data_IF_416917430250
#
_entry.id   IF_416917430250
#
_cell.length_a   1.000
_cell.length_b   1.000
_cell.length_c   1.000
_cell.angle_alpha   90.00
_cell.angle_beta   90.00
_cell.angle_gamma   90.00
#
_symmetry.space_group_name_H-M   'P 1'
#
loop_
_entity.id
_entity.type
_entity.pdbx_description
1 polymer ?
#
# COMPACT_ATOMS: atom_id res chain seq x y z
N UNK A 1 -20.82 -23.65 10.19
CA UNK A 1 -19.80 -24.41 9.94
C UNK A 1 -18.94 -24.59 8.61
N UNK A 2 -18.42 -23.54 8.15
CA UNK A 2 -17.80 -23.75 6.99
C UNK A 2 -16.77 -22.42 6.37
N UNK A 3 -15.87 -22.27 7.05
CA UNK A 3 -14.85 -21.40 7.16
C UNK A 3 -13.30 -21.78 7.24
N UNK A 4 -12.73 -22.09 6.29
CA UNK A 4 -11.26 -22.59 6.76
C UNK A 4 -11.10 -22.91 5.34
N UNK A 5 -11.62 -23.22 4.11
CA UNK A 5 -10.73 -23.79 2.72
C UNK A 5 -9.79 -23.11 2.38
N UNK A 6 -10.24 -21.86 1.87
CA UNK A 6 -8.86 -21.06 1.38
C UNK A 6 -7.64 -20.89 1.50
N UNK A 7 -7.55 -20.20 3.09
CA UNK A 7 -6.11 -19.78 3.68
C UNK A 7 -5.49 -21.65 3.87
N UNK A 8 -6.23 -22.90 3.68
CA UNK A 8 -5.42 -23.64 3.92
C UNK A 8 -4.84 -24.53 2.71
N UNK A 9 -5.26 -23.76 1.31
CA UNK A 9 -4.53 -24.04 -0.16
C UNK A 9 -3.16 -23.05 -0.03
N UNK A 10 -3.17 -22.26 0.49
CA UNK A 10 -2.10 -21.04 0.48
C UNK A 10 -1.05 -21.79 1.35
N UNK A 11 -1.29 -22.50 2.62
CA UNK A 11 -0.70 -22.82 3.78
C UNK A 11 -0.13 -24.53 3.10
N UNK A 12 -1.17 -24.73 2.35
CA UNK A 12 -0.28 -26.47 1.71
C UNK A 12 0.64 -25.92 1.04
N UNK A 13 -0.02 -25.17 0.06
CA UNK A 13 1.47 -24.79 -1.31
C UNK A 13 2.55 -24.45 -0.39
N UNK A 14 3.11 -23.29 0.43
CA UNK A 14 3.92 -22.79 1.06
C UNK A 14 4.89 -24.19 1.70
N UNK A 15 3.80 -24.87 2.65
CA UNK A 15 4.47 -26.42 3.35
C UNK A 15 5.39 -27.21 1.85
N UNK A 16 4.60 -27.27 0.86
CA UNK A 16 5.11 -28.43 0.18
C UNK A 16 6.62 -27.60 -0.69
N UNK A 17 6.44 -26.57 -0.60
CA UNK A 17 7.71 -25.83 -1.51
C UNK A 17 9.38 -25.63 0.39
N UNK A 18 8.25 -25.55 1.03
CA UNK A 18 9.60 -25.51 2.32
C UNK A 18 10.22 -26.60 2.59
N UNK A 19 9.99 -27.89 2.26
CA UNK A 19 10.50 -29.30 2.13
C UNK A 19 11.33 -29.86 1.17
N UNK A 20 11.44 -28.88 -0.06
CA UNK A 20 12.76 -28.86 -0.23
C UNK A 20 13.40 -28.04 -0.33
N UNK A 21 13.74 -27.47 0.63
CA UNK A 21 14.70 -25.94 1.20
C UNK A 21 15.32 -25.89 2.15
N UNK A 22 15.72 -28.12 2.34
CA UNK A 22 16.40 -28.37 3.40
C UNK A 22 17.98 -28.49 3.00
N UNK A 23 18.63 -27.51 2.04
CA UNK A 23 19.91 -27.52 1.78
C UNK A 23 19.87 -25.91 2.50
N UNK A 24 20.46 -25.94 3.82
CA UNK A 24 21.39 -25.01 4.23
C UNK A 24 22.04 -24.08 3.45
N UNK A 25 21.67 -23.38 2.59
CA UNK A 25 22.78 -22.46 2.06
C UNK A 25 22.59 -21.52 2.76
N UNK A 26 24.16 -20.51 3.27
CA UNK A 26 23.68 -19.43 3.89
C UNK A 26 23.40 -18.19 3.63
N UNK A 27 22.02 -18.44 3.58
CA UNK A 27 21.25 -17.73 3.02
C UNK A 27 21.70 -15.77 3.39
N UNK A 28 21.31 -15.09 2.35
CA UNK A 28 21.43 -13.64 3.06
C UNK A 28 20.23 -13.19 4.28
N UNK A 29 20.88 -12.66 5.45
CA UNK A 29 19.82 -12.55 6.43
C UNK A 29 19.79 -10.70 6.23
N UNK A 30 18.20 -10.95 6.70
CA UNK A 30 17.45 -9.85 6.28
C UNK A 30 16.63 -8.79 7.49
N UNK A 31 17.03 -7.89 7.99
CA UNK A 31 16.20 -7.25 9.08
C UNK A 31 14.68 -6.21 8.09
N UNK A 32 13.70 -6.62 8.31
CA UNK A 32 13.09 -5.88 7.61
C UNK A 32 11.80 -5.44 8.38
N UNK A 33 12.24 -4.11 8.52
CA UNK A 33 11.83 -2.56 9.65
C UNK A 33 10.48 -2.47 9.17
N UNK A 34 9.46 -2.82 9.56
CA UNK A 34 7.67 -2.43 9.35
C UNK A 34 7.54 -0.85 9.24
N UNK A 35 7.90 -0.15 10.08
CA UNK A 35 7.56 1.14 10.53
C UNK A 35 6.42 1.20 11.26
N UNK A 36 5.45 -0.37 11.55
CA UNK A 36 4.08 -0.46 11.96
C UNK A 36 2.77 -0.08 11.50
N UNK A 37 2.55 0.63 10.06
CA UNK A 37 1.98 1.19 9.55
C UNK A 37 1.39 0.33 8.16
N UNK A 38 1.62 -0.35 7.29
CA UNK A 38 0.91 -0.93 6.35
C UNK A 38 1.15 -2.57 6.62
N UNK A 39 -0.04 -3.71 7.11
CA UNK A 39 0.43 -4.77 7.41
C UNK A 39 0.54 -5.66 6.15
N UNK A 40 -0.49 -4.90 5.16
CA UNK A 40 -0.65 -6.23 4.03
C UNK A 40 0.93 -6.24 3.47
N UNK A 41 1.43 -4.77 3.22
CA UNK A 41 2.67 -5.00 2.53
C UNK A 41 3.93 -5.37 2.94
N UNK A 42 3.66 -5.50 4.25
CA UNK A 42 4.95 -5.58 5.29
C UNK A 42 4.86 -7.40 5.13
N UNK A 43 3.83 -7.71 5.28
CA UNK A 43 2.97 -9.32 5.37
C UNK A 43 3.72 -10.04 4.05
N UNK A 44 2.94 -9.25 2.62
CA UNK A 44 3.17 -9.44 1.29
C UNK A 44 4.78 -9.93 1.23
N UNK A 45 5.44 -8.65 1.45
CA UNK A 45 7.14 -8.75 0.96
C UNK A 45 7.65 -10.08 1.81
N UNK A 46 7.28 -9.98 3.16
CA UNK A 46 8.16 -10.69 4.16
C UNK A 46 7.76 -11.96 3.52
N UNK A 47 6.68 -12.49 3.46
CA UNK A 47 5.97 -14.06 2.54
C UNK A 47 6.98 -14.44 1.41
N UNK A 48 7.00 -13.27 0.44
CA UNK A 48 7.67 -13.77 -1.19
C UNK A 48 9.46 -13.46 -0.79
N UNK A 49 10.08 -12.85 0.00
CA UNK A 49 11.39 -12.61 0.51
C UNK A 49 11.83 -14.62 1.38
N UNK A 50 11.29 -14.89 1.81
CA UNK A 50 10.96 -16.22 2.63
C UNK A 50 11.05 -17.33 1.56
N UNK A 51 9.49 -17.01 0.36
CA UNK A 51 9.37 -18.23 -0.69
C UNK A 51 10.91 -18.27 -1.83
N UNK A 52 11.81 -16.88 -1.82
CA UNK A 52 12.74 -16.79 -2.54
C UNK A 52 14.29 -17.17 -1.54
N UNK A 53 13.64 -18.26 -0.25
CA UNK A 53 15.06 -18.82 0.40
C UNK A 53 15.78 -17.83 1.22
N UNK A 54 15.22 -16.70 1.69
CA UNK A 54 16.22 -15.66 2.49
C UNK A 54 15.21 -15.61 3.65
N UNK A 55 16.28 -16.32 4.99
CA UNK A 55 16.22 -15.57 6.47
C UNK A 55 16.13 -14.25 6.38
N UNK A 56 14.62 -14.00 7.46
CA UNK A 56 13.91 -12.48 7.87
C UNK A 56 14.00 -12.74 9.15
N UNK A 57 14.24 -11.57 9.86
CA UNK A 57 13.91 -11.12 11.04
C UNK A 57 13.06 -9.81 10.93
N UNK A 58 11.71 -10.02 10.82
CA UNK A 58 10.57 -8.91 10.76
C UNK A 58 10.61 -8.16 12.28
N UNK A 59 10.66 -6.77 12.03
CA UNK A 59 10.57 -5.83 13.16
C UNK A 59 9.40 -5.39 12.98
N UNK A 60 8.07 -5.32 14.10
CA UNK A 60 7.24 -4.69 14.44
C UNK A 60 6.13 -4.21 15.63
N UNK A 61 5.65 -4.51 15.34
CA UNK A 61 4.33 -4.42 16.25
C UNK A 61 2.73 -4.92 16.51
N UNK A 62 2.24 -4.97 17.04
CA UNK A 62 0.37 -5.76 16.80
C UNK A 62 -0.25 -5.70 15.81
N UNK A 63 0.21 -4.09 15.11
CA UNK A 63 -0.51 -3.65 13.44
C UNK A 63 0.10 -4.52 13.05
N UNK A 64 1.03 -5.54 12.61
CA UNK A 64 1.88 -6.30 11.46
C UNK A 64 1.92 -7.49 11.98
N UNK A 65 1.65 -8.27 13.12
CA UNK A 65 1.78 -8.97 14.13
C UNK A 65 0.02 -10.20 13.11
N UNK A 66 1.02 -11.46 12.99
CA UNK A 66 -0.09 -12.13 12.48
C UNK A 66 0.61 -13.99 12.81
N UNK A 67 -0.46 -14.73 13.14
CA UNK A 67 -0.08 -16.00 13.82
C UNK A 67 0.92 -17.05 12.31
N UNK A 68 0.47 -16.67 11.20
CA UNK A 68 1.86 -16.94 9.99
C UNK A 68 3.05 -16.69 10.05
N UNK A 69 3.36 -15.19 10.37
CA UNK A 69 4.27 -14.70 10.97
C UNK A 69 5.36 -15.50 12.05
N UNK A 70 4.84 -16.03 12.92
CA UNK A 70 5.44 -17.00 13.87
C UNK A 70 5.92 -18.65 13.54
N UNK A 71 4.78 -19.01 12.78
CA UNK A 71 5.26 -20.25 12.12
C UNK A 71 5.25 -20.62 10.89
N UNK A 72 6.16 -19.44 10.28
CA UNK A 72 6.88 -19.48 8.55
C UNK A 72 8.20 -20.02 9.02
N UNK A 73 9.09 -21.02 8.56
CA UNK A 73 10.14 -21.57 8.41
C UNK A 73 10.86 -20.47 8.11
N UNK A 74 12.43 -20.05 8.59
CA UNK A 74 13.17 -18.96 7.95
C UNK A 74 12.56 -17.61 8.68
N UNK A 75 11.49 -17.13 9.09
CA UNK A 75 11.20 -15.76 9.75
C UNK A 75 11.00 -16.05 11.57
N UNK A 76 11.93 -15.01 11.72
CA UNK A 76 11.64 -14.42 13.38
C UNK A 76 10.90 -13.11 13.72
N UNK A 77 9.56 -13.66 14.08
CA UNK A 77 8.98 -12.18 14.18
C UNK A 77 9.23 -11.47 15.50
N UNK A 78 9.98 -10.51 15.62
CA UNK A 78 9.91 -9.55 16.72
C UNK A 78 8.94 -8.09 17.18
N UNK A 79 8.35 -8.39 17.72
CA UNK A 79 7.27 -7.39 18.62
C UNK A 79 8.15 -6.44 19.61
N UNK A 80 8.53 -5.52 18.79
CA UNK A 80 9.59 -4.33 19.58
C UNK A 80 8.41 -3.41 19.89
N UNK A 81 7.52 -3.23 19.58
CA UNK A 81 6.75 -1.53 19.77
C UNK A 81 6.00 -2.32 20.87
N UNK A 82 5.30 -3.01 20.80
CA UNK A 82 4.27 -3.45 21.74
C UNK A 82 2.71 -3.28 21.45
N UNK A 83 1.83 -3.31 22.54
CA UNK A 83 0.41 -3.45 22.67
C UNK A 83 0.12 -1.95 23.02
N UNK A 84 -0.78 -1.13 21.68
CA UNK A 84 -1.04 0.24 21.66
C UNK A 84 -2.67 -0.25 22.68
N UNK A 85 -2.33 0.32 23.63
CA UNK A 85 -3.60 0.93 24.59
C UNK A 85 -4.52 1.86 23.91
N UNK A 86 -5.27 1.96 23.63
CA UNK A 86 -6.23 3.42 23.08
C UNK A 86 -6.20 4.29 24.64
N UNK A 87 -6.65 3.89 25.91
CA UNK A 87 -6.46 4.74 26.70
C UNK A 87 -5.33 5.44 27.44
N UNK A 88 -4.18 4.94 27.10
CA UNK A 88 -2.84 5.26 27.22
C UNK A 88 -2.63 6.95 27.74
N UNK A 89 -2.08 7.16 28.55
CA UNK A 89 -2.08 8.32 29.48
C UNK A 89 -0.69 9.03 28.59
N UNK A 90 -0.39 10.11 28.35
CA UNK A 90 0.83 10.49 28.05
C UNK A 90 2.13 10.01 28.29
N UNK A 91 2.23 9.97 29.22
CA UNK A 91 3.51 9.56 29.99
C UNK A 91 3.77 7.88 29.47
N UNK A 92 2.56 7.61 29.84
CA UNK A 92 2.71 5.59 28.84
C UNK A 92 2.93 6.09 27.56
N UNK A 93 2.26 7.08 26.80
CA UNK A 93 3.06 6.87 25.51
C UNK A 93 4.12 7.34 25.01
N UNK A 94 4.64 8.58 25.82
CA UNK A 94 6.07 8.71 25.81
C UNK A 94 6.99 7.59 26.07
N UNK A 95 7.00 6.99 27.07
CA UNK A 95 7.80 5.67 27.88
C UNK A 95 7.79 4.55 27.03
N UNK A 96 6.63 4.01 26.37
CA UNK A 96 6.31 3.28 25.41
C UNK A 96 6.88 3.35 23.80
N UNK A 97 7.62 4.88 23.54
CA UNK A 97 8.24 5.37 22.27
C UNK A 97 9.78 5.15 22.65
N UNK A 98 10.16 5.51 24.08
CA UNK A 98 11.62 5.35 24.06
C UNK A 98 11.88 3.95 24.36
N UNK A 99 11.27 3.27 25.23
CA UNK A 99 10.95 1.72 25.21
C UNK A 99 11.58 1.20 24.21
N UNK A 100 10.60 1.25 23.17
CA UNK A 100 10.77 1.13 21.49
C UNK A 100 12.22 1.38 21.30
N UNK A 101 12.90 2.90 21.00
CA UNK A 101 14.11 2.88 20.10
C UNK A 101 14.74 2.67 21.28
N UNK A 102 14.63 2.38 22.34
CA UNK A 102 16.20 1.32 23.30
C UNK A 102 15.83 -0.04 22.89
N UNK A 103 14.71 -0.72 22.25
CA UNK A 103 14.69 -2.19 22.25
C UNK A 103 15.13 -2.20 20.66
N UNK A 104 14.82 -1.46 19.89
CA UNK A 104 15.66 -0.85 18.69
C UNK A 104 17.06 -1.08 18.18
N UNK A 105 17.72 -0.26 19.25
CA UNK A 105 18.70 -0.13 19.02
C UNK A 105 20.05 -1.35 19.56
N UNK A 106 19.23 -1.62 20.37
CA UNK A 106 19.75 -2.97 21.36
C UNK A 106 19.91 -4.08 20.07
N UNK A 107 18.78 -4.31 19.50
CA UNK A 107 18.61 -5.49 18.23
C UNK A 107 19.40 -5.20 16.95
N UNK A 108 19.02 -3.69 16.86
CA UNK A 108 20.38 -3.32 15.73
C UNK A 108 22.15 -4.00 16.48
N UNK A 109 22.41 -3.33 17.13
CA UNK A 109 24.24 -4.31 18.01
C UNK A 109 24.22 -5.47 17.91
N UNK A 110 23.09 -5.94 18.26
CA UNK A 110 23.22 -7.81 18.29
C UNK A 110 22.65 -8.00 16.74
N UNK A 111 21.70 -7.33 16.32
CA UNK A 111 20.95 -8.07 15.16
C UNK A 111 22.45 -9.25 13.98
N UNK A 112 22.40 -10.30 13.30
CA UNK A 112 22.98 -11.09 12.35
C UNK A 112 22.58 -10.37 11.13
N UNK A 113 21.28 -9.96 10.86
CA UNK A 113 21.49 -9.87 9.36
C UNK A 113 21.75 -8.43 9.04
N UNK A 114 22.59 -8.48 7.62
CA UNK A 114 23.72 -7.20 7.39
C UNK A 114 22.91 -6.49 6.94
N UNK A 115 21.46 -7.14 5.90
CA UNK A 115 20.80 -5.82 5.51
C UNK A 115 19.98 -5.18 6.72
N UNK A 116 19.77 -4.26 6.26
CA UNK A 116 18.14 -3.20 7.31
C UNK A 116 17.42 -2.76 5.87
N UNK A 117 16.44 -3.94 5.78
CA UNK A 117 15.25 -2.86 5.28
C UNK A 117 14.44 -2.18 5.46
N UNK A 118 14.17 -1.14 5.68
CA UNK A 118 13.52 -0.05 5.97
C UNK A 118 12.18 0.36 5.51
N UNK A 119 11.06 -0.17 5.37
CA UNK A 119 9.73 0.01 4.64
C UNK A 119 9.09 1.05 4.86
N UNK A 120 8.60 1.74 6.36
CA UNK A 120 8.92 3.12 6.96
C UNK A 120 9.60 3.54 8.00
N UNK A 121 9.39 4.69 7.97
CA UNK A 121 10.25 5.82 9.32
C UNK A 121 9.11 5.47 10.35
N UNK A 122 9.62 5.05 11.87
CA UNK A 122 8.45 5.54 12.79
C UNK A 122 8.11 6.66 13.28
N UNK A 123 7.82 7.03 14.11
CA UNK A 123 7.09 8.31 15.20
C UNK A 123 7.83 9.38 14.97
N UNK A 124 8.81 9.31 15.05
CA UNK A 124 10.08 10.62 15.33
C UNK A 124 11.27 10.70 13.91
N UNK A 125 10.31 10.93 12.44
CA UNK A 125 10.81 11.03 11.65
C UNK A 125 12.33 11.76 11.42
N UNK A 126 12.78 12.89 12.19
CA UNK A 126 13.77 13.58 12.13
C UNK A 126 14.98 12.32 12.51
N UNK A 127 14.40 11.80 13.89
CA UNK A 127 15.51 10.79 14.21
C UNK A 127 16.20 9.63 13.50
N UNK A 128 14.76 9.09 13.36
CA UNK A 128 14.55 7.95 11.91
C UNK A 128 15.27 8.23 10.87
N UNK A 129 15.33 9.36 10.50
CA UNK A 129 15.95 9.86 8.94
C UNK A 129 17.27 9.94 8.94
N UNK A 130 18.04 10.25 10.20
CA UNK A 130 19.22 10.71 10.67
C UNK A 130 20.35 9.86 11.49
N UNK A 131 20.08 10.29 12.61
CA UNK A 131 20.38 9.46 14.04
C UNK A 131 20.81 7.94 13.55
N UNK A 132 18.97 7.39 13.75
CA UNK A 132 19.71 5.86 13.63
C UNK A 132 19.55 5.32 12.43
N UNK A 133 19.61 6.11 11.09
CA UNK A 133 20.45 5.69 10.03
C UNK A 133 21.98 5.79 10.13
N UNK A 134 22.11 7.03 10.44
CA UNK A 134 23.73 6.57 10.85
C UNK A 134 23.85 5.73 12.03
N UNK A 135 23.20 5.54 12.89
CA UNK A 135 24.08 3.90 13.61
C UNK A 135 23.61 3.23 12.95
N UNK A 136 22.83 2.34 12.38
CA UNK A 136 23.05 1.75 11.07
C UNK A 136 24.27 1.50 10.47
N UNK A 137 24.56 2.34 9.68
CA UNK A 137 25.81 2.63 9.15
C UNK A 137 26.82 2.15 9.85
N UNK A 138 26.86 2.93 11.54
CA UNK A 138 28.24 2.19 12.22
C UNK A 138 28.18 0.87 12.27
N UNK A 139 26.94 0.01 12.84
CA UNK A 139 26.83 -0.73 13.11
C UNK A 139 27.35 -1.87 11.96
N UNK A 140 28.04 -1.59 10.82
CA UNK A 140 28.16 -2.06 9.39
C UNK A 140 26.64 -2.71 9.06
N UNK A 141 25.90 -2.11 9.24
CA UNK A 141 24.55 -2.84 8.21
C UNK A 141 24.37 -1.89 6.91
N UNK A 142 24.09 -2.44 6.01
CA UNK A 142 23.79 -1.79 4.33
C UNK A 142 21.92 -1.86 4.96
N UNK A 143 22.04 -0.63 4.34
CA UNK A 143 20.45 0.41 4.41
C UNK A 143 20.13 0.10 3.09
N UNK A 144 18.83 -0.64 3.13
CA UNK A 144 17.92 -0.24 1.68
C UNK A 144 16.32 -0.03 2.57
N UNK A 145 15.85 0.96 1.55
CA UNK A 145 14.61 1.80 1.60
C UNK A 145 13.73 1.90 0.89
N UNK A 146 12.15 1.59 0.97
CA UNK A 146 11.09 1.64 0.17
C UNK A 146 10.71 2.64 0.30
N UNK A 147 10.78 3.62 -0.47
CA UNK A 147 10.31 5.05 -0.19
C UNK A 147 8.66 5.29 -1.59
N UNK A 148 7.69 4.74 -0.70
CA UNK A 148 5.97 4.73 -0.68
C UNK A 148 6.14 5.89 -1.34
N UNK A 149 6.31 7.21 -0.83
CA UNK A 149 6.30 8.55 -0.81
C UNK A 149 7.61 9.82 -0.51
N UNK A 150 8.08 9.89 -1.69
CA UNK A 150 8.99 10.27 -1.86
C UNK A 150 9.63 11.75 -0.96
N UNK A 151 8.32 12.72 -1.18
CA UNK A 151 8.16 14.07 0.03
C UNK A 151 6.78 14.09 0.31
N UNK A 152 6.15 13.20 1.41
CA UNK A 152 4.93 13.18 1.84
C UNK A 152 4.66 14.84 2.65
N UNK A 153 5.38 15.58 3.20
CA UNK A 153 5.12 16.81 3.63
C UNK A 153 4.47 17.83 2.36
N UNK A 154 5.21 17.74 1.10
CA UNK A 154 4.85 18.40 -0.16
C UNK A 154 3.77 17.87 -0.50
N UNK A 155 3.46 16.84 -0.51
CA UNK A 155 1.52 16.36 -0.45
C UNK A 155 0.77 16.61 0.42
N UNK A 156 1.33 16.72 1.61
CA UNK A 156 0.26 17.41 2.58
C UNK A 156 0.41 18.54 3.12
N UNK A 157 1.30 19.79 2.25
CA UNK A 157 0.92 21.17 2.71
C UNK A 157 1.98 21.37 3.63
N UNK A 158 2.67 20.75 4.31
CA UNK A 158 3.36 21.16 5.25
C UNK A 158 4.97 20.40 5.30
N UNK A 159 5.32 20.76 3.60
CA UNK A 159 6.96 20.34 3.63
C UNK A 159 8.05 22.06 4.31
N UNK A 160 8.83 21.37 5.37
CA UNK A 160 9.52 22.77 5.62
C UNK A 160 11.21 22.02 4.97
N UNK A 161 12.00 23.28 5.43
CA UNK A 161 13.77 22.92 5.40
C UNK A 161 13.81 21.97 6.05
N UNK A 162 13.24 21.91 7.65
CA UNK A 162 13.97 20.44 8.06
C UNK A 162 13.89 19.18 7.39
N UNK A 163 12.61 19.52 7.09
CA UNK A 163 12.14 17.85 6.44
C UNK A 163 12.43 17.84 4.86
N UNK A 164 13.17 18.49 4.15
CA UNK A 164 14.03 18.38 3.09
C UNK A 164 15.78 18.01 3.61
N UNK A 165 15.78 18.81 4.44
CA UNK A 165 16.99 18.46 4.50
C UNK A 165 17.09 17.04 5.50
N UNK A 166 16.66 16.71 6.41
CA UNK A 166 16.56 14.87 6.87
C UNK A 166 15.99 13.79 6.10
N UNK A 167 14.72 14.42 4.82
CA UNK A 167 15.34 13.54 3.53
C UNK A 167 16.74 13.19 2.64
N UNK A 168 17.04 14.39 2.74
CA UNK A 168 18.35 14.29 1.96
C UNK A 168 19.42 13.55 2.71
N UNK A 169 19.40 13.50 3.71
CA UNK A 169 20.24 12.57 4.65
C UNK A 169 19.94 11.10 4.66
N UNK A 170 19.00 10.99 4.84
CA UNK A 170 18.03 9.48 4.46
C UNK A 170 18.22 8.47 3.22
N UNK A 171 18.55 9.51 2.23
CA UNK A 171 18.66 8.91 0.98
C UNK A 171 19.88 9.16 0.82
N UNK A 172 20.64 10.16 1.54
CA UNK A 172 22.42 9.83 1.20
C UNK A 172 22.99 8.11 1.64
N UNK A 173 22.50 8.45 2.87
CA UNK A 173 22.50 6.89 4.30
C UNK A 173 22.13 5.75 3.76
N UNK A 174 21.15 5.58 2.32
CA UNK A 174 20.24 4.33 1.61
C UNK A 174 21.68 3.98 0.62
N UNK A 175 22.11 2.61 0.93
CA UNK A 175 22.78 1.94 -0.09
C UNK A 175 21.92 1.72 -1.27
N UNK A 176 20.50 1.80 -0.90
CA UNK A 176 19.73 1.26 -1.94
C UNK A 176 18.00 1.74 -1.82
N UNK A 177 17.72 2.56 -2.57
CA UNK A 177 16.24 2.93 -2.54
C UNK A 177 15.22 2.44 -3.88
N UNK A 178 14.32 1.87 -3.13
CA UNK A 178 12.87 0.90 -3.82
C UNK A 178 11.43 2.53 -3.97
N UNK A 179 11.23 2.33 -5.38
CA UNK A 179 10.44 3.52 -5.47
C UNK A 179 8.83 2.52 -6.22
N UNK A 180 8.17 2.80 -6.27
CA UNK A 180 6.98 2.07 -6.91
C UNK A 180 6.90 2.82 -8.77
N UNK A 181 7.28 4.16 -9.33
CA UNK A 181 6.87 4.74 -10.40
C UNK A 181 8.57 5.08 -10.69
N UNK A 182 8.47 5.19 -11.69
CA UNK A 182 9.67 5.90 -12.73
C UNK A 182 9.40 7.70 -12.55
N UNK A 183 8.45 8.27 -12.39
CA UNK A 183 8.07 9.42 -11.68
C UNK A 183 8.98 9.88 -10.34
N UNK A 184 8.58 8.16 -9.29
CA UNK A 184 9.50 8.49 -7.82
C UNK A 184 10.93 8.66 -8.21
N UNK A 185 11.46 8.08 -8.99
CA UNK A 185 13.00 7.91 -9.43
C UNK A 185 13.32 9.27 -10.02
N UNK A 186 12.22 9.56 -11.00
CA UNK A 186 13.02 11.07 -11.50
C UNK A 186 13.05 12.40 -10.39
N UNK A 187 11.91 12.31 -9.68
CA UNK A 187 11.83 13.07 -8.45
C UNK A 187 13.14 12.89 -7.55
N UNK A 188 13.27 11.42 -6.85
CA UNK A 188 14.83 11.60 -5.90
C UNK A 188 16.10 11.85 -6.36
N UNK A 189 16.03 11.80 -7.98
CA UNK A 189 17.55 12.14 -8.57
C UNK A 189 17.43 13.83 -8.65
N UNK A 190 16.22 14.23 -8.82
CA UNK A 190 16.48 15.57 -9.06
C UNK A 190 16.18 16.23 -7.92
N UNK A 191 15.27 16.04 -7.15
CA UNK A 191 15.13 16.77 -5.54
C UNK A 191 16.28 16.43 -4.79
N UNK A 192 16.57 15.94 -4.73
CA UNK A 192 17.69 14.69 -3.68
C UNK A 192 19.02 14.63 -4.15
N UNK A 193 19.42 14.37 -5.53
CA UNK A 193 20.61 14.20 -5.75
C UNK A 193 20.60 12.88 -5.75
N UNK A 194 19.96 11.98 -5.16
CA UNK A 194 20.21 10.77 -5.83
C UNK A 194 20.86 9.82 -6.67
N UNK A 195 21.92 9.29 -7.00
CA UNK A 195 22.82 8.72 -8.02
C UNK A 195 21.59 7.27 -8.23
N UNK A 196 21.45 7.47 -9.73
CA UNK A 196 20.67 6.25 -10.41
C UNK A 196 21.09 4.64 -9.75
N UNK A 197 21.95 4.21 -9.94
CA UNK A 197 22.15 3.03 -9.86
C UNK A 197 21.92 2.48 -8.26
N UNK A 198 21.26 3.78 -7.03
CA UNK A 198 21.28 3.39 -6.53
C UNK A 198 19.56 3.19 -6.11
N UNK A 199 18.80 3.31 -6.73
CA UNK A 199 17.44 3.32 -7.40
C UNK A 199 16.52 2.41 -7.93
N UNK A 200 15.71 1.34 -7.61
CA UNK A 200 15.10 0.47 -8.15
C UNK A 200 13.36 0.61 -8.26
N UNK A 201 13.09 0.99 -9.73
CA UNK A 201 11.55 0.99 -9.59
C UNK A 201 10.96 -0.84 -9.25
N UNK A 202 10.15 -0.55 -8.70
CA UNK A 202 9.51 -2.26 -8.03
C UNK A 202 7.81 -1.91 -8.14
N UNK A 203 7.50 -3.09 -8.69
CA UNK A 203 6.05 -3.02 -8.76
C UNK A 203 5.31 -2.79 -6.94
N UNK A 204 4.21 -2.00 -6.86
CA UNK A 204 3.65 -2.25 -6.10
C UNK A 204 2.87 -3.91 -5.65
N UNK A 205 2.50 -4.29 -4.30
CA UNK A 205 2.49 -5.20 -4.44
C UNK A 205 1.16 -5.56 -4.40
N UNK A 206 0.52 -6.32 -4.83
CA UNK A 206 -0.91 -6.09 -4.49
C UNK A 206 -2.03 -7.47 -3.41
N UNK A 207 -2.48 -6.61 -2.89
CA UNK A 207 -2.95 -6.97 -1.40
C UNK A 207 -4.13 -8.22 -1.73
N UNK A 208 -3.68 -9.22 -1.39
CA UNK A 208 -4.36 -10.41 -1.49
C UNK A 208 -4.65 -11.33 -0.11
N UNK A 209 -4.27 -10.37 0.85
CA UNK A 209 -4.30 -11.03 2.12
C UNK A 209 -6.13 -10.84 2.53
N UNK A 210 -7.06 -9.80 1.60
CA UNK A 210 -8.09 -9.26 1.93
C UNK A 210 -9.04 -10.87 1.61
N UNK A 211 -10.06 -11.16 1.84
CA UNK A 211 -10.77 -12.58 1.84
C UNK A 211 -11.86 -12.01 -0.10
N UNK A 212 -11.66 -12.81 -1.11
CA UNK A 212 -12.44 -13.48 -2.24
C UNK A 212 -12.86 -14.55 -1.77
N UNK A 213 -14.45 -14.91 -2.02
CA UNK A 213 -15.25 -15.44 -1.31
C UNK A 213 -16.16 -15.76 -2.67
N UNK A 214 -16.75 -16.76 -2.55
CA UNK A 214 -17.54 -17.05 -3.92
C UNK A 214 -19.01 -15.76 -3.87
N UNK A 215 -18.67 -15.41 -3.09
CA UNK A 215 -19.70 -13.73 -3.16
C UNK A 215 -19.83 -13.23 -4.33
N UNK A 216 -20.79 -13.60 -5.11
CA UNK A 216 -21.33 -12.64 -6.56
C UNK A 216 -21.71 -11.25 -6.22
N UNK A 217 -21.53 -10.58 -7.58
CA UNK A 217 -21.40 -9.36 -7.33
C UNK A 217 -23.18 -8.75 -7.55
N UNK A 218 -24.29 -9.78 -8.26
CA UNK A 218 -25.78 -9.57 -7.63
C UNK A 218 -25.94 -9.91 -6.06
N UNK A 219 -25.23 -11.01 -5.27
CA UNK A 219 -25.36 -10.82 -3.84
C UNK A 219 -24.94 -9.60 -3.14
N UNK A 220 -23.77 -9.30 -3.42
CA UNK A 220 -23.47 -8.01 -3.05
C UNK A 220 -23.88 -7.01 -2.72
N UNK A 221 -24.60 -6.65 -4.37
CA UNK A 221 -25.44 -5.13 -4.27
C UNK A 221 -26.85 -5.76 -3.45
N UNK A 222 -27.30 -6.91 -3.90
CA UNK A 222 -28.60 -7.05 -2.55
C UNK A 222 -28.40 -6.72 -1.05
N UNK A 223 -26.99 -7.41 -0.92
CA UNK A 223 -26.84 -7.39 0.97
C UNK A 223 -26.77 -5.65 1.42
N UNK A 224 -26.70 -4.63 0.10
CA UNK A 224 -26.39 -3.53 0.33
C UNK A 224 -27.56 -3.02 0.00
N UNK A 225 -28.52 -3.49 -0.05
CA UNK A 225 -29.97 -2.93 -0.70
C UNK A 225 -29.89 -2.16 -2.07
N UNK A 226 -28.66 -2.57 -2.78
CA UNK A 226 -28.57 -1.83 -4.05
C UNK A 226 -29.61 -2.59 -5.21
N UNK A 227 -30.07 -2.06 -5.96
CA UNK A 227 -31.21 -3.25 -7.10
C UNK A 227 -29.82 -3.50 -8.25
N UNK A 228 -30.13 -4.32 -8.96
CA UNK A 228 -29.23 -5.43 -9.48
C UNK A 228 -29.08 -3.89 -11.01
N UNK A 229 -30.38 -3.29 -10.94
CA UNK A 229 -29.99 -1.74 -12.54
C UNK A 229 -29.00 -0.74 -12.17
N UNK A 230 -29.09 -0.91 -10.90
CA UNK A 230 -28.16 0.82 -10.48
C UNK A 230 -27.01 0.71 -10.94
N UNK A 231 -26.13 1.72 -11.01
CA UNK A 231 -25.18 1.65 -11.85
C UNK A 231 -24.36 2.57 -10.60
N UNK A 232 -23.53 1.25 -10.16
CA UNK A 232 -22.73 1.35 -8.96
C UNK A 232 -21.18 2.26 -8.68
N UNK A 233 -21.20 2.99 -7.70
CA UNK A 233 -19.91 3.44 -7.65
C UNK A 233 -19.25 3.30 -6.44
N UNK A 234 -17.67 3.45 -6.53
CA UNK A 234 -17.17 3.00 -4.67
C UNK A 234 -16.20 3.69 -4.54
N UNK A 235 -16.16 4.64 -3.51
CA UNK A 235 -15.78 5.62 -2.59
C UNK A 235 -14.50 4.60 -1.83
N UNK A 236 -13.78 4.81 -1.50
CA UNK A 236 -13.14 3.52 -0.82
C UNK A 236 -11.96 4.04 0.38
N UNK A 237 -11.44 3.67 1.35
CA UNK A 237 -10.53 4.11 1.77
C UNK A 237 -10.49 5.04 3.04
N UNK A 238 -9.19 5.20 3.35
CA UNK A 238 -9.17 6.73 4.54
C UNK A 238 -10.06 7.93 3.84
N UNK A 239 -11.00 8.92 4.74
CA UNK A 239 -10.73 9.78 4.07
C UNK A 239 -10.36 10.84 4.53
N UNK A 240 -9.63 12.21 3.37
CA UNK A 240 -8.64 12.28 3.40
C UNK A 240 -9.23 13.75 2.17
N UNK A 241 -8.34 15.09 2.83
CA UNK A 241 -8.77 16.19 1.43
C UNK A 241 -8.39 15.99 0.06
N UNK A 242 -6.98 15.33 0.19
CA UNK A 242 -6.40 15.21 -0.99
C UNK A 242 -7.28 14.06 -1.67
N UNK A 243 -7.59 13.09 -1.59
CA UNK A 243 -8.89 12.20 -2.17
C UNK A 243 -9.72 12.94 -2.56
N UNK A 244 -9.92 14.07 -2.57
CA UNK A 244 -11.15 14.54 -3.69
C UNK A 244 -12.45 14.23 -3.62
N UNK A 245 -13.00 13.44 -2.18
CA UNK A 245 -14.71 13.33 -2.33
C UNK A 245 -15.47 14.40 -2.25
N UNK A 246 -15.22 15.42 -2.13
CA UNK A 246 -15.56 16.79 -2.68
C UNK A 246 -16.16 17.09 -4.14
N UNK A 247 -15.23 16.78 -5.29
CA UNK A 247 -15.42 16.40 -6.61
C UNK A 247 -16.16 15.43 -7.04
N UNK A 248 -16.11 14.31 -6.27
CA UNK A 248 -16.92 13.02 -6.37
C UNK A 248 -18.59 13.34 -6.18
N UNK A 249 -18.50 13.77 -4.75
CA UNK A 249 -20.00 14.35 -4.36
C UNK A 249 -20.34 15.40 -5.60
N UNK A 250 -19.81 16.90 -5.92
CA UNK A 250 -20.24 17.74 -7.30
C UNK A 250 -20.48 16.42 -8.73
N UNK A 251 -19.67 15.44 -9.19
CA UNK A 251 -19.64 15.15 -10.51
C UNK A 251 -21.34 14.32 -9.96
N UNK A 252 -21.40 13.00 -8.72
CA UNK A 252 -22.41 12.65 -8.60
C UNK A 252 -23.19 13.28 -8.32
N UNK A 253 -24.02 14.82 -8.25
CA UNK A 253 -24.94 15.60 -7.76
C UNK A 253 -24.94 15.76 -9.71
N UNK A 254 -24.26 16.07 -10.79
CA UNK A 254 -24.64 16.04 -12.18
C UNK A 254 -24.72 15.01 -12.57
N UNK A 255 -24.65 13.92 -12.10
CA UNK A 255 -24.78 12.18 -12.74
C UNK A 255 -26.17 12.33 -12.49
N UNK A 256 -26.76 12.51 -11.40
CA UNK A 256 -28.32 12.44 -11.01
C UNK A 256 -28.91 13.27 -11.69
N UNK A 257 -28.54 14.40 -12.52
CA UNK A 257 -29.68 14.99 -13.63
C UNK A 257 -29.94 14.38 -14.54
N UNK A 258 -28.82 12.86 -15.10
CA UNK A 258 -29.25 12.39 -16.52
C UNK A 258 -30.39 11.38 -16.39
N UNK A 259 -30.73 11.06 -15.78
CA UNK A 259 -31.94 10.20 -15.62
C UNK A 259 -31.26 8.83 -15.29
N UNK A 260 -30.40 8.42 -14.97
CA UNK A 260 -29.60 7.35 -15.00
C UNK A 260 -29.95 6.65 -13.54
N UNK A 261 -30.23 5.74 -13.13
CA UNK A 261 -30.13 5.07 -11.77
C UNK A 261 -28.79 4.58 -11.04
N UNK A 262 -27.83 5.76 -10.42
CA UNK A 262 -27.00 6.00 -10.10
C UNK A 262 -26.83 5.74 -8.20
N UNK A 263 -25.95 5.02 -7.71
CA UNK A 263 -26.02 4.57 -6.52
C UNK A 263 -24.23 4.92 -6.19
N UNK A 264 -24.20 5.54 -5.26
CA UNK A 264 -22.56 5.79 -4.47
C UNK A 264 -22.17 5.04 -3.18
N UNK A 265 -21.24 4.48 -2.98
CA UNK A 265 -20.87 4.11 -2.11
C UNK A 265 -19.84 5.11 -1.32
N UNK A 266 -19.74 5.36 -0.26
CA UNK A 266 -18.21 5.97 0.31
C UNK A 266 -18.21 5.26 1.73
N UNK A 267 -17.22 4.50 1.39
CA UNK A 267 -17.10 3.58 2.75
C UNK A 267 -15.23 3.71 2.97
N UNK A 268 -15.51 4.11 4.35
CA UNK A 268 -13.75 4.40 4.65
C UNK A 268 -13.92 5.39 6.33
N UNK A 269 -12.80 5.25 6.96
CA UNK A 269 -12.48 5.83 8.16
C UNK A 269 -12.16 7.58 7.92
N UNK A 270 -12.59 8.88 8.45
CA UNK A 270 -12.15 9.90 8.03
C UNK A 270 -10.90 9.79 9.48
N UNK A 271 -10.09 10.58 8.93
CA UNK A 271 -8.93 10.62 10.15
C UNK A 271 -9.38 11.86 10.67
N UNK A 272 -8.52 12.06 11.74
CA UNK A 272 -8.75 12.85 12.80
C UNK A 272 -8.68 14.62 12.47
N UNK A 273 -7.85 14.61 11.67
CA UNK A 273 -7.10 16.08 11.42
C UNK A 273 -8.39 16.99 9.63
N UNK A 274 -9.45 15.46 9.66
CA UNK A 274 -10.37 15.91 8.65
C UNK A 274 -12.07 16.38 8.95
N UNK A 275 -11.91 16.56 10.30
CA UNK A 275 -13.03 17.09 11.10
C UNK A 275 -13.84 17.85 10.32
N UNK A 276 -13.11 19.01 10.06
CA UNK A 276 -13.94 20.02 9.57
C UNK A 276 -14.05 19.61 7.92
N UNK A 277 -13.30 19.26 7.20
CA UNK A 277 -13.58 18.36 5.73
C UNK A 277 -14.91 17.73 6.00
N UNK A 278 -15.13 17.05 6.61
CA UNK A 278 -16.26 15.85 7.04
C UNK A 278 -17.47 16.39 7.00
N UNK A 279 -17.15 17.77 8.39
CA UNK A 279 -18.54 18.35 8.38
C UNK A 279 -19.28 19.48 7.04
N UNK A 280 -17.96 19.67 5.71
CA UNK A 280 -18.40 20.18 4.67
C UNK A 280 -19.09 18.61 3.91
N UNK A 281 -18.22 17.49 3.98
CA UNK A 281 -18.84 16.46 2.92
C UNK A 281 -20.60 16.83 3.40
N UNK A 282 -20.92 16.21 4.74
CA UNK A 282 -21.61 15.96 5.22
C UNK A 282 -23.35 17.33 4.47
N UNK A 283 -22.38 18.20 4.89
CA UNK A 283 -23.48 19.57 4.60
C UNK A 283 -23.94 19.35 2.70
N UNK A 284 -22.85 19.31 2.18
CA UNK A 284 -22.82 18.77 0.69
C UNK A 284 -24.11 17.67 0.42
N UNK A 285 -23.37 16.40 0.77
CA UNK A 285 -24.59 15.45 0.86
C UNK A 285 -26.16 16.02 1.15
N UNK A 286 -26.47 16.52 2.67
CA UNK A 286 -27.64 16.98 2.79
C UNK A 286 -28.24 18.35 1.94
N UNK A 287 -27.64 19.12 1.49
CA UNK A 287 -28.07 20.15 0.49
C UNK A 287 -28.34 19.71 -0.88
N UNK A 288 -27.48 18.58 -1.41
CA UNK A 288 -27.76 18.52 -2.68
C UNK A 288 -29.15 17.05 -2.70
N UNK A 289 -29.65 16.87 -1.20
CA UNK A 289 -30.65 15.94 -1.45
C UNK A 289 -30.40 14.45 -2.52
N UNK A 290 -28.86 13.92 -2.07
CA UNK A 290 -28.60 12.95 -2.19
C UNK A 290 -28.16 11.60 -1.29
N UNK A 291 -28.75 11.86 -0.22
CA UNK A 291 -28.67 10.62 1.22
C UNK A 291 -29.23 9.51 0.78
N UNK A 292 -30.13 9.34 -0.16
CA UNK A 292 -31.27 8.26 -0.60
C UNK A 292 -30.07 7.57 -1.43
N UNK A 293 -29.31 7.92 -1.96
CA UNK A 293 -28.52 7.65 -3.42
C UNK A 293 -27.41 7.07 -3.20
N UNK A 294 -26.43 7.74 -1.89
CA UNK A 294 -25.49 7.46 -1.19
C UNK A 294 -25.49 6.72 -0.02
N UNK A 295 -24.98 5.73 -0.05
CA UNK A 295 -24.59 4.45 0.96
C UNK A 295 -22.84 5.03 2.10
N UNK A 296 -23.13 5.77 3.02
CA UNK A 296 -22.56 5.85 4.10
C UNK A 296 -22.11 5.00 4.88
N UNK A 297 -20.47 4.64 5.18
CA UNK A 297 -19.74 3.85 5.78
C UNK A 297 -18.63 4.55 6.51
N UNK A 298 -18.93 5.46 7.36
CA UNK A 298 -17.48 6.40 7.66
C UNK A 298 -16.89 5.88 8.85
N UNK A 299 -16.97 4.61 8.51
CA UNK A 299 -15.83 3.84 9.77
C UNK A 299 -14.70 3.06 8.91
N UNK A 300 -13.52 2.50 10.00
CA UNK A 300 -12.61 1.43 9.66
C UNK A 300 -13.35 0.41 8.76
N UNK A 301 -13.36 -0.28 7.88
CA UNK A 301 -13.84 -1.41 7.27
C UNK A 301 -12.59 -2.14 7.36
N UNK A 302 -13.06 -3.70 8.21
CA UNK A 302 -12.67 -4.80 8.58
C UNK A 302 -12.58 -5.35 7.22
N UNK A 303 -11.05 -5.92 7.06
CA UNK A 303 -11.01 -7.13 6.34
C UNK A 303 -11.63 -8.05 5.51
N UNK A 304 -12.54 -8.89 6.52
CA UNK A 304 -13.49 -10.00 5.71
C UNK A 304 -14.50 -8.65 5.40
N UNK A 305 -14.98 -7.90 5.06
CA UNK A 305 -15.89 -7.09 4.69
C UNK A 305 -15.59 -5.98 3.71
N UNK A 306 -14.42 -5.93 3.37
CA UNK A 306 -14.04 -5.51 1.86
C UNK A 306 -14.63 -5.98 0.95
N UNK A 307 -14.33 -7.02 0.74
CA UNK A 307 -15.30 -8.02 -0.57
C UNK A 307 -16.59 -7.65 -0.62
N UNK A 308 -17.35 -7.05 -0.16
CA UNK A 308 -18.91 -6.43 0.01
C UNK A 308 -18.79 -5.75 -1.08
N UNK A 309 -18.14 -4.31 -0.57
CA UNK A 309 -18.23 -3.26 -1.39
C UNK A 309 -17.75 -3.13 -2.64
N UNK A 310 -16.51 -3.81 -2.96
CA UNK A 310 -15.72 -4.40 -4.21
C UNK A 310 -16.43 -4.99 -4.98
N UNK A 311 -17.42 -6.18 -4.49
CA UNK A 311 -18.20 -6.89 -5.69
C UNK A 311 -19.62 -6.30 -5.33
N UNK A 312 -19.99 -5.23 -4.60
CA UNK A 312 -21.27 -4.67 -5.47
C UNK A 312 -20.55 -3.36 -6.39
N UNK A 313 -19.72 -2.67 -6.11
CA UNK A 313 -19.24 -1.59 -6.92
C UNK A 313 -19.13 -2.05 -8.31
N UNK A 314 -19.66 -1.28 -9.72
CA UNK A 314 -19.35 -1.31 -10.93
C UNK A 314 -18.41 -0.79 -11.37
N UNK A 315 -17.30 0.10 -10.85
CA UNK A 315 -16.49 1.59 -10.72
C UNK A 315 -16.06 1.61 -9.47
N UNK A 316 -14.43 1.92 -9.09
CA UNK A 316 -13.46 2.36 -8.38
C UNK A 316 -13.30 4.17 -8.70
N UNK A 317 -14.12 4.54 -7.83
CA UNK A 317 -13.18 6.14 -8.70
C UNK A 317 -12.26 6.82 -7.30
N UNK A 318 -11.12 6.87 -8.07
CA UNK A 318 -10.07 8.12 -7.05
C UNK A 318 -9.93 9.37 -7.66
N UNK A 319 -10.84 10.10 -6.97
CA UNK A 319 -11.00 11.43 -7.95
C UNK A 319 -9.55 12.51 -6.83
N UNK A 320 -8.71 12.00 -6.62
CA UNK A 320 -7.44 12.48 -5.90
C UNK A 320 -6.53 13.74 -6.40
N UNK A 321 -6.33 14.49 -5.78
CA UNK A 321 -5.69 16.11 -5.83
C UNK A 321 -4.12 15.84 -6.27
N UNK A 322 -3.83 14.59 -5.54
CA UNK A 322 -2.67 14.43 -5.48
C UNK A 322 -2.24 13.10 -4.46
N UNK A 323 -1.38 12.25 -5.24
CA UNK A 323 -1.12 11.14 -4.95
C UNK A 323 0.07 11.12 -5.52
N UNK A 324 1.16 9.48 -4.54
CA UNK A 324 2.45 9.03 -5.03
C UNK A 324 2.01 7.55 -5.47
N UNK A 325 1.48 6.86 -4.68
CA UNK A 325 0.83 5.63 -5.34
C UNK A 325 -0.16 5.82 -3.99
N UNK A 326 -1.07 4.46 -4.75
CA UNK A 326 -2.58 4.15 -4.18
C UNK A 326 -2.77 2.43 -4.42
N UNK A 327 -3.03 2.45 -2.85
CA UNK A 327 -3.00 0.77 -2.46
C UNK A 327 -4.32 0.69 -2.90
N UNK A 328 -5.60 1.60 -2.61
CA UNK A 328 -6.76 0.94 -3.35
C UNK A 328 -6.81 1.12 -4.38
N UNK A 329 -6.28 1.65 -5.35
CA UNK A 329 -6.31 1.06 -6.72
C UNK A 329 -6.05 -0.17 -7.06
N UNK A 330 -4.81 -0.60 -6.72
CA UNK A 330 -4.47 -2.19 -6.64
C UNK A 330 -5.66 -3.27 -6.17
N UNK A 331 -5.78 -2.34 -4.90
CA UNK A 331 -7.18 -3.37 -3.88
C UNK A 331 -8.56 -3.63 -4.78
N UNK A 332 -8.73 -2.59 -5.87
CA UNK A 332 -9.74 -2.76 -7.09
C UNK A 332 -9.60 -3.58 -7.75
N UNK A 333 -8.11 -3.80 -8.43
CA UNK A 333 -7.59 -4.19 -9.52
C UNK A 333 -7.52 -6.13 -8.87
N UNK A 334 -7.34 -6.33 -7.59
CA UNK A 334 -7.19 -7.57 -7.54
C UNK A 334 -8.56 -8.29 -7.00
N UNK A 335 -9.72 -6.77 -7.07
CA UNK A 335 -11.61 -7.98 -7.49
C UNK A 335 -11.64 -7.63 -9.12
N UNK A 336 -10.80 -7.09 -9.67
CA UNK A 336 -11.17 -7.38 -11.34
C UNK A 336 -11.99 -5.64 -11.41
N UNK A 337 -12.18 -4.98 -10.55
CA UNK A 337 -12.80 -3.42 -10.33
C UNK A 337 -12.28 -2.36 -11.56
N UNK A 338 -12.72 -2.24 -12.16
CA UNK A 338 -12.05 -0.98 -12.69
C UNK A 338 -12.26 0.45 -12.30
N UNK A 339 -11.09 1.44 -12.42
CA UNK A 339 -11.12 2.70 -11.97
C UNK A 339 -11.35 3.69 -12.96
N UNK A 340 -12.06 5.00 -12.86
CA UNK A 340 -11.82 6.14 -13.12
C UNK A 340 -11.08 7.11 -11.92
N UNK A 341 -9.87 7.41 -12.44
CA UNK A 341 -9.40 8.28 -11.63
C UNK A 341 -8.71 9.36 -11.92
N UNK A 342 -8.55 10.56 -11.29
CA UNK A 342 -7.88 11.70 -12.04
C UNK A 342 -6.32 11.12 -12.22
N UNK A 343 -5.84 12.21 -13.28
CA UNK A 343 -4.49 12.02 -13.91
C UNK A 343 -3.59 12.84 -13.24
N UNK A 344 -3.31 12.32 -12.33
CA UNK A 344 -2.01 12.20 -10.77
C UNK A 344 -1.49 11.05 -10.33
N UNK A 345 -0.35 11.40 -10.05
CA UNK A 345 0.65 10.33 -9.55
C UNK A 345 1.20 8.96 -9.67
N UNK A 346 0.65 8.33 -9.63
CA UNK A 346 0.72 6.94 -10.45
C UNK A 346 0.07 6.49 -10.98
N UNK A 347 -1.25 7.62 -11.34
CA UNK A 347 -2.69 6.55 -11.79
C UNK A 347 -2.37 6.47 -13.30
N UNK A 348 -1.43 7.63 -14.11
CA UNK A 348 -1.17 7.56 -15.34
C UNK A 348 -0.37 5.98 -16.16
N UNK A 349 0.61 5.47 -14.91
CA UNK A 349 1.34 4.22 -15.03
C UNK A 349 0.23 3.18 -15.10
N UNK A 350 -0.85 2.66 -13.92
CA UNK A 350 -1.31 2.34 -13.91
C UNK A 350 -2.53 1.99 -14.31
N UNK A 351 -3.14 2.89 -14.91
CA UNK A 351 -4.11 2.90 -15.16
C UNK A 351 -4.45 2.96 -17.03
N UNK A 352 -4.61 1.96 -17.53
CA UNK A 352 -4.53 1.23 -18.97
C UNK A 352 -6.07 1.69 -19.15
N UNK A 353 -6.63 2.72 -20.40
CA UNK A 353 -8.13 3.86 -20.58
C UNK A 353 -8.07 2.30 -21.69
N UNK A 354 -9.34 2.33 -21.62
CA UNK A 354 -10.11 1.24 -22.29
C UNK A 354 -10.02 -0.45 -21.39
N UNK A 355 -9.04 -0.42 -20.76
CA UNK A 355 -8.73 -1.91 -20.00
C UNK A 355 -8.92 -2.32 -18.88
N UNK A 356 -8.15 -1.08 -18.26
CA UNK A 356 -8.39 -1.35 -16.25
C UNK A 356 -8.86 0.07 -15.83
N UNK A 357 -9.42 0.94 -16.65
CA UNK A 357 -10.00 1.66 -16.36
C UNK A 357 -10.12 3.30 -17.53
N UNK A 358 -10.82 4.36 -16.90
CA UNK A 358 -10.19 5.61 -17.57
C UNK A 358 -9.33 6.62 -16.56
N UNK A 359 -8.85 7.68 -17.64
CA UNK A 359 -8.05 8.84 -16.43
C UNK A 359 -9.05 9.78 -17.08
N UNK A 360 -8.92 11.12 -16.01
CA UNK A 360 -9.34 12.12 -16.43
C UNK A 360 -8.60 13.41 -15.54
N UNK A 361 -8.45 15.03 -16.27
CA UNK A 361 -7.88 16.35 -15.43
C UNK A 361 -8.32 15.74 -14.24
N UNK A 362 -7.16 16.40 -13.42
CA UNK A 362 -7.71 16.18 -12.16
C UNK A 362 -8.32 17.67 -11.36
N UNK A 363 -8.97 18.09 -10.36
CA UNK A 363 -9.61 19.06 -9.79
C UNK A 363 -10.74 19.39 -10.39
N UNK A 364 -11.44 18.85 -11.21
CA UNK A 364 -12.50 18.99 -12.20
C UNK A 364 -13.98 17.90 -12.53
N UNK A 365 -14.84 18.24 -11.33
CA UNK A 365 -16.17 17.55 -11.04
C UNK A 365 -16.80 17.17 -12.26
N UNK A 366 -16.85 18.16 -13.51
CA UNK A 366 -17.07 17.98 -15.17
C UNK A 366 -16.46 16.95 -15.42
N UNK A 367 -15.38 17.29 -15.44
CA UNK A 367 -14.51 16.18 -16.00
C UNK A 367 -14.81 14.85 -15.75
N UNK A 368 -14.93 14.88 -14.66
CA UNK A 368 -15.19 13.43 -13.41
C UNK A 368 -16.34 12.91 -13.80
N UNK A 369 -17.28 13.36 -14.05
CA UNK A 369 -18.79 13.55 -14.20
C UNK A 369 -18.74 12.47 -15.88
N UNK A 370 -18.69 13.34 -16.55
CA UNK A 370 -18.06 12.76 -17.78
C UNK A 370 -17.61 11.90 -18.35
N UNK A 371 -15.82 11.59 -17.47
CA UNK A 371 -15.75 10.04 -17.54
C UNK A 371 -16.08 9.04 -17.04
N UNK A 372 -17.48 8.88 -15.91
CA UNK A 372 -17.78 7.95 -15.26
C UNK A 372 -19.05 7.83 -16.20
N UNK A 373 -19.88 8.61 -16.76
CA UNK A 373 -20.09 8.51 -18.31
C UNK A 373 -19.99 7.77 -18.98
N UNK A 374 -19.20 8.17 -19.84
CA UNK A 374 -18.44 7.53 -20.70
C UNK A 374 -18.11 5.88 -20.30
N UNK A 375 -17.66 5.99 -18.99
CA UNK A 375 -17.00 4.30 -18.51
C UNK A 375 -18.16 3.65 -18.87
N UNK A 376 -19.89 4.20 -18.03
CA UNK A 376 -20.78 3.45 -18.11
C UNK A 376 -21.80 2.89 -19.84
N UNK A 377 -20.64 3.97 -20.42
CA UNK A 377 -21.31 3.20 -21.79
C UNK A 377 -20.40 2.63 -22.21
N UNK A 378 -19.36 2.56 -21.83
CA UNK A 378 -18.00 1.58 -22.65
C UNK A 378 -18.07 0.52 -22.76
N UNK A 379 -17.77 -0.29 -23.77
CA UNK A 379 -17.88 -1.98 -23.50
C UNK A 379 -16.67 -2.37 -22.43
N UNK A 380 -16.29 -1.57 -21.58
CA UNK A 380 -15.44 -2.41 -20.50
C UNK A 380 -16.63 -2.46 -19.43
N UNK A 381 -17.80 -1.50 -19.35
CA UNK A 381 -18.77 -2.12 -18.39
C UNK A 381 -19.80 -2.87 -18.95
N UNK A 382 -20.50 -2.89 -19.89
CA UNK A 382 -21.41 -4.04 -20.86
C UNK A 382 -20.78 -5.16 -20.77
N UNK A 383 -19.26 -5.50 -20.88
CA UNK A 383 -18.38 -6.94 -20.73
C UNK A 383 -18.19 -6.85 -19.28
N UNK A 384 -18.72 -6.25 -18.35
CA UNK A 384 -17.47 -5.86 -16.79
C UNK A 384 -17.19 -7.68 -15.93
N UNK A 385 -18.58 -8.71 -15.91
CA UNK A 385 -18.28 -9.81 -16.10
C UNK A 385 -17.05 -10.46 -16.43
N UNK A 386 -16.90 -10.13 -17.45
CA UNK A 386 -15.53 -11.23 -18.56
C UNK A 386 -14.31 -10.36 -17.97
N UNK A 387 -14.41 -8.99 -18.09
CA UNK A 387 -13.51 -7.89 -17.65
C UNK A 387 -13.07 -8.10 -16.74
N UNK A 388 -13.50 -8.10 -15.44
CA UNK A 388 -12.63 -8.17 -13.96
C UNK A 388 -12.06 -9.72 -14.19
N UNK A 389 -12.21 -10.70 -14.81
CA UNK A 389 -10.87 -11.68 -15.08
C UNK A 389 -9.63 -11.04 -15.85
N UNK A 390 -9.85 -10.64 -16.69
CA UNK A 390 -9.18 -10.02 -17.47
C UNK A 390 -8.04 -8.68 -16.32
N UNK A 391 -8.25 -8.21 -16.17
CA UNK A 391 -8.01 -6.75 -15.00
C UNK A 391 -6.84 -8.06 -13.86
N UNK A 392 -8.07 -8.62 -13.02
CA UNK A 392 -6.93 -9.51 -12.25
C UNK A 392 -6.23 -10.54 -12.73
N UNK A 393 -5.83 -10.93 -14.27
CA UNK A 393 -4.88 -11.51 -14.76
C UNK A 393 -3.92 -10.99 -14.91
N UNK A 394 -4.00 -9.36 -15.89
CA UNK A 394 -3.29 -8.71 -16.08
C UNK A 394 -2.38 -7.54 -14.97
N UNK A 395 -3.00 -7.19 -13.87
CA UNK A 395 -2.73 -6.96 -12.66
C UNK A 395 -2.18 -7.74 -11.58
N UNK A 396 -2.55 -9.11 -11.70
CA UNK A 396 -1.64 -10.11 -11.36
C UNK A 396 -0.20 -10.61 -11.78
N UNK A 397 0.03 -10.79 -12.68
CA UNK A 397 1.13 -10.90 -13.94
C UNK A 397 2.12 -9.55 -13.52
N UNK A 398 1.98 -8.98 -12.96
CA UNK A 398 3.00 -7.23 -12.70
C UNK A 398 2.94 -7.14 -11.42
N UNK A 399 1.87 -7.17 -10.75
CA UNK A 399 2.34 -7.00 -9.18
C UNK A 399 2.15 -7.72 -8.49
N UNK A 400 2.31 -9.18 -8.87
CA UNK A 400 2.72 -10.18 -7.43
C UNK A 400 3.37 -9.97 -6.85
N UNK A 401 3.38 -10.74 -5.79
CA UNK A 401 4.62 -10.68 -4.51
C UNK A 401 5.99 -11.41 -5.12
N UNK A 402 5.54 -12.56 -5.35
CA UNK A 402 6.54 -13.33 -6.48
C UNK A 402 7.61 -12.09 -7.49
N UNK A 403 6.93 -11.76 -8.14
CA UNK A 403 8.02 -10.44 -8.75
C UNK A 403 8.35 -9.10 -7.83
N UNK A 404 7.75 -8.80 -7.34
CA UNK A 404 8.17 -7.64 -5.72
C UNK A 404 9.33 -8.36 -5.19
N UNK A 405 9.86 -9.43 -4.79
CA UNK A 405 10.37 -10.43 -3.89
C UNK A 405 11.77 -11.10 -4.56
N UNK A 406 11.22 -11.46 -5.91
CA UNK A 406 12.43 -11.47 -6.91
C UNK A 406 13.00 -10.35 -6.92
N UNK A 407 12.58 -8.96 -7.84
CA UNK A 407 12.82 -7.96 -7.88
C UNK A 407 14.19 -7.44 -6.37
N UNK A 408 13.79 -7.53 -5.09
CA UNK A 408 13.85 -7.29 -4.26
C UNK A 408 15.23 -8.13 -4.09
N UNK A 409 14.91 -9.76 -3.83
CA UNK A 409 16.15 -10.28 -3.53
C UNK A 409 17.70 -10.06 -4.49
N UNK A 410 17.47 -9.71 -5.49
CA UNK A 410 18.35 -9.28 -6.64
C UNK A 410 19.25 -8.04 -6.19
N UNK A 411 18.30 -6.77 -5.83
CA UNK A 411 18.80 -5.73 -5.84
C UNK A 411 19.47 -6.20 -4.24
N UNK A 412 19.23 -6.76 -3.15
CA UNK A 412 20.22 -7.20 -2.11
C UNK A 412 21.41 -8.35 -2.15
N UNK A 413 21.21 -9.40 -2.94
CA UNK A 413 22.21 -9.58 -3.67
C UNK A 413 23.61 -8.35 -4.39
N UNK A 414 23.03 -7.56 -4.94
CA UNK A 414 23.99 -6.56 -5.51
C UNK A 414 24.68 -5.82 -4.54
N UNK A 415 23.88 -5.14 -3.14
CA UNK A 415 24.06 -4.87 -2.02
C UNK A 415 24.90 -5.37 -1.10
N UNK A 416 25.05 -7.09 -1.11
CA UNK A 416 25.84 -7.90 -0.98
C UNK A 416 27.11 -7.99 -1.42
N UNK A 417 27.27 -8.06 -2.17
CA UNK A 417 28.83 -8.25 -3.82
C UNK A 417 29.71 -6.91 -3.11
N UNK A 418 28.87 -5.61 -3.25
CA UNK A 418 29.74 -4.77 -2.44
C UNK A 418 30.52 -4.56 -1.40
N UNK A 419 30.43 -5.56 -0.58
CA UNK A 419 30.92 -5.72 0.65
C UNK A 419 32.44 -6.75 0.61
N UNK A 420 32.69 -7.51 -0.82
CA UNK A 420 33.60 -8.50 -1.24
C UNK A 420 34.77 -7.47 -1.77
N UNK A 421 35.53 -6.93 -1.18
CA UNK A 421 36.65 -6.60 -2.34
C UNK A 421 37.03 -7.72 -2.91
N UNK A 422 36.96 -7.21 -4.25
CA UNK A 422 38.32 -7.99 -5.17
C UNK A 422 39.62 -8.34 -4.57
N UNK A 423 39.54 -9.39 -4.26
CA UNK A 423 40.77 -9.88 -3.46
C UNK A 423 41.30 -10.07 -5.11
N UNK A 424 42.78 -9.38 -5.27
CA UNK A 424 43.59 -9.16 -6.12
C UNK A 424 43.97 -10.85 -5.92
N UNK A 425 44.05 -11.44 -6.76
CA UNK A 425 44.86 -12.86 -7.36
C UNK A 425 45.82 -12.15 -8.10
N UNK A 426 46.88 -11.99 -7.14
CA UNK A 426 48.17 -12.14 -7.96
C UNK A 426 48.41 -12.88 -8.25
N UNK A 427 48.39 -13.38 -9.27
CA UNK A 427 49.09 -14.34 -10.24
C UNK A 427 50.59 -14.13 -10.05
N UNK A 428 51.70 -15.12 -9.80
CA UNK A 428 53.39 -15.06 -9.75
C UNK A 428 53.47 -15.12 -11.18
#
# INVERSE_FOLDING_TARGET
MATYSSTKTLTKDICAHANLAQTRSRGTEVGLLTGGIDRHYAFGLAMALVTKGLGLDVIGGDVVDSPELHVTPGLNFFNLRGNKRANAGLAEKVARVLLYYARLVRYAARAKPRIFHILWNNKFEFFDRTLLMLYYKLMGKKVVFTAHNVNAGKRDLNDSLLNRLTLRVQYRLADHIFVHTEKMKCQLIQDFGVREPAISVIPYGINNAVPDTNLTPAQAKQRLGIRACERTILFFGAIRPYKGLEHLLAAFQQLLTSGADYRLIIAGEPKKESEKYMAQIQQTIDRGFMGERIIQKFQCIPDQDIELYFKAADVLVLPYNEIFQSGVLFLGFNFGLPAVAADVGSFKEEVIEGKTGLLYPPGDPTALGNAIQKYFESDLFKELSKRRQEIRDYTGAQHSWDVVGEMTRNVYAKVCADIVPERYTFVP
#
